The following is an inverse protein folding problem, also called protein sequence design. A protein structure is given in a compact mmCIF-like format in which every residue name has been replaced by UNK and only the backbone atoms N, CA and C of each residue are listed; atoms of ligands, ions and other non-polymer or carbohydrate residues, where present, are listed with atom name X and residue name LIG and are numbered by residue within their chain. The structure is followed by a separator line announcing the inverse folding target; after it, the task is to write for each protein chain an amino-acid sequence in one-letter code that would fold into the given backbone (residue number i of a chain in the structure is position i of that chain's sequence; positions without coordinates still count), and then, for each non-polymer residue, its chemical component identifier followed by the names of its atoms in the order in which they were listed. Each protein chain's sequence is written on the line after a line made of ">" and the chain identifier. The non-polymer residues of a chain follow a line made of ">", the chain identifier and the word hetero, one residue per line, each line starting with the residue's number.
data_IF_534654924587
#
_entry.id   IF_534654924587
#
_cell.length_a   1.000
_cell.length_b   1.000
_cell.length_c   1.000
_cell.angle_alpha   90.00
_cell.angle_beta   90.00
_cell.angle_gamma   90.00
#
_symmetry.space_group_name_H-M   'P 1'
#
loop_
_entity.id
_entity.type
_entity.pdbx_description
1 polymer ?
#
# COMPACT_ATOMS: atom_id res chain seq x y z
N UNK A 1 -3.95 -4.47 11.77
CA UNK A 1 -2.82 -4.12 11.80
C UNK A 1 -1.84 -5.02 12.16
N UNK A 2 -0.76 -5.37 11.10
CA UNK A 2 0.00 -5.95 10.98
C UNK A 2 1.21 -5.72 12.16
N UNK A 3 1.57 -6.98 12.71
CA UNK A 3 3.09 -7.33 13.67
C UNK A 3 4.35 -6.19 13.33
N UNK A 4 4.61 -6.58 11.95
CA UNK A 4 5.35 -5.60 11.35
C UNK A 4 5.50 -4.39 11.25
N UNK A 5 4.53 -3.79 10.49
CA UNK A 5 3.59 -2.71 10.94
C UNK A 5 3.99 -1.94 12.19
N UNK A 6 3.67 -2.32 13.40
CA UNK A 6 3.92 -2.08 14.52
C UNK A 6 5.43 -1.78 14.94
N UNK A 7 5.80 -2.65 14.53
CA UNK A 7 7.19 -2.57 14.67
C UNK A 7 8.45 -1.17 13.71
N UNK A 8 7.51 -1.43 12.78
CA UNK A 8 8.28 -0.14 12.11
C UNK A 8 7.83 1.04 12.34
N UNK A 9 6.74 1.39 12.40
CA UNK A 9 6.16 2.46 13.53
C UNK A 9 7.33 2.79 14.49
N UNK A 10 7.28 1.77 15.86
CA UNK A 10 8.06 1.75 17.01
C UNK A 10 9.31 2.77 16.71
N UNK A 11 9.97 1.88 15.88
CA UNK A 11 11.26 2.26 15.67
C UNK A 11 11.19 3.84 14.70
N UNK A 12 10.51 4.11 14.08
CA UNK A 12 10.65 5.35 13.15
C UNK A 12 9.94 6.61 14.86
N UNK A 13 9.28 6.24 15.50
CA UNK A 13 9.25 6.97 16.34
C UNK A 13 10.28 7.45 17.44
N UNK A 14 11.02 6.32 17.78
CA UNK A 14 12.15 6.42 18.34
C UNK A 14 13.55 6.83 17.96
N UNK A 15 13.55 7.00 16.70
CA UNK A 15 14.70 7.59 15.79
C UNK A 15 14.06 9.07 15.73
N UNK A 16 12.91 9.23 15.48
CA UNK A 16 12.45 10.78 15.85
C UNK A 16 12.80 11.56 16.87
N UNK A 17 12.37 11.01 17.98
CA UNK A 17 12.85 11.01 19.49
C UNK A 17 14.45 11.59 19.27
N UNK A 18 15.14 10.87 18.98
CA UNK A 18 16.53 10.78 18.85
C UNK A 18 17.23 11.61 18.11
N UNK A 19 16.24 12.26 17.33
CA UNK A 19 16.90 13.36 15.99
C UNK A 19 16.51 14.55 16.51
N UNK A 20 15.27 14.22 16.90
CA UNK A 20 14.88 15.52 17.68
C UNK A 20 15.91 15.91 19.22
N UNK A 21 16.50 15.14 20.22
CA UNK A 21 17.30 15.25 20.71
C UNK A 21 18.30 15.98 20.11
N UNK A 22 19.05 15.35 19.35
CA UNK A 22 20.79 15.73 18.32
C UNK A 22 19.70 17.37 17.82
N UNK A 23 18.65 17.62 17.45
CA UNK A 23 18.68 18.78 16.75
C UNK A 23 18.56 19.72 17.75
N UNK A 24 18.35 19.42 19.12
CA UNK A 24 18.68 20.48 20.45
C UNK A 24 20.00 20.67 20.76
N UNK A 25 20.69 19.39 20.79
CA UNK A 25 22.11 19.49 21.32
C UNK A 25 23.02 19.98 19.93
N UNK A 26 22.89 20.25 19.04
CA UNK A 26 23.91 20.42 18.07
C UNK A 26 24.24 21.53 18.48
N UNK A 27 23.30 22.76 18.10
CA UNK A 27 23.45 24.33 18.60
C UNK A 27 23.98 24.64 19.59
N UNK A 28 23.89 23.78 20.56
CA UNK A 28 24.42 24.15 21.93
C UNK A 28 25.90 23.45 22.12
N UNK A 29 26.39 22.63 20.88
CA UNK A 29 28.00 21.64 20.49
C UNK A 29 28.10 22.93 19.85
N UNK A 30 27.60 23.59 18.63
CA UNK A 30 28.94 24.67 17.68
C UNK A 30 28.54 25.88 18.83
N UNK A 31 28.28 26.22 19.21
CA UNK A 31 28.20 27.49 20.31
C UNK A 31 29.51 26.98 21.28
N UNK A 32 29.47 25.99 21.94
CA UNK A 32 30.34 25.63 22.42
C UNK A 32 31.78 25.59 21.76
N UNK A 33 31.80 24.69 20.60
CA UNK A 33 33.38 24.86 20.25
C UNK A 33 33.94 25.88 19.64
N UNK A 34 32.81 27.20 19.06
CA UNK A 34 32.83 28.50 18.66
C UNK A 34 33.58 29.12 19.90
N UNK A 35 32.99 29.11 21.50
CA UNK A 35 33.67 29.56 22.24
C UNK A 35 34.75 29.24 22.77
N UNK A 36 35.02 27.79 22.89
CA UNK A 36 36.21 26.95 23.22
C UNK A 36 37.35 27.46 22.16
N UNK A 37 37.23 27.84 20.75
CA UNK A 37 37.85 28.56 19.70
C UNK A 37 38.84 30.10 20.15
N UNK A 38 37.73 30.74 20.38
CA UNK A 38 37.59 31.92 20.90
C UNK A 38 38.41 32.03 21.99
N UNK A 39 38.43 31.19 23.05
CA UNK A 39 39.05 31.39 24.61
C UNK A 39 40.99 30.79 24.00
N UNK A 40 40.77 29.80 22.80
CA UNK A 40 42.40 29.42 22.40
C UNK A 40 42.93 30.59 21.34
N UNK A 41 42.27 31.26 21.33
CA UNK A 41 42.80 32.87 20.20
C UNK A 41 43.02 33.79 21.22
N UNK A 42 42.85 33.97 22.53
CA UNK A 42 42.73 34.97 23.32
C UNK A 42 44.21 34.08 23.97
N UNK A 43 44.04 33.04 24.17
CA UNK A 43 45.53 32.36 24.63
C UNK A 43 46.87 32.37 24.14
N UNK A 44 46.37 32.35 22.39
CA UNK A 44 47.94 32.26 21.55
C UNK A 44 48.03 33.99 21.82
N UNK A 45 47.26 35.09 21.88
CA UNK A 45 48.10 36.37 22.13
C UNK A 45 48.38 36.88 23.57
N UNK A 46 48.12 35.58 24.73
CA UNK A 46 48.59 35.88 25.82
C UNK A 46 50.14 34.86 25.99
N UNK A 47 49.89 34.06 24.80
CA UNK A 47 51.01 33.26 25.21
C UNK A 47 52.29 34.12 24.76
N UNK A 48 52.48 35.00 23.43
CA UNK A 48 53.24 35.91 22.96
C UNK A 48 53.59 36.82 23.52
N UNK A 49 52.32 37.53 24.56
CA UNK A 49 53.02 37.98 25.90
C UNK A 49 53.69 37.55 27.05
N UNK A 50 54.33 36.05 26.97
CA UNK A 50 54.61 35.19 28.27
C UNK A 50 53.38 35.39 29.38
N UNK A 51 52.18 35.72 29.22
CA UNK A 51 51.59 36.08 30.59
C UNK A 51 50.72 34.56 30.91
N UNK A 52 50.84 33.97 30.21
CA UNK A 52 50.19 32.02 30.75
C UNK A 52 51.16 31.09 30.55
N UNK A 53 50.81 30.21 32.03
CA UNK A 53 51.64 28.89 32.11
C UNK A 53 50.97 27.97 30.77
N UNK A 54 52.20 27.29 30.70
CA UNK A 54 52.04 26.26 29.55
C UNK A 54 50.44 25.09 29.95
N UNK A 55 50.81 24.75 31.31
CA UNK A 55 49.65 24.19 31.64
C UNK A 55 48.44 24.45 31.26
N UNK A 56 48.31 25.96 31.57
CA UNK A 56 46.35 26.15 30.90
C UNK A 56 46.40 26.41 29.76
N UNK A 57 47.55 26.64 29.04
CA UNK A 57 47.57 26.77 27.59
C UNK A 57 46.72 25.18 26.73
N UNK A 58 47.63 23.83 27.65
CA UNK A 58 47.32 22.54 27.48
C UNK A 58 45.66 22.48 28.10
N UNK A 59 45.42 22.45 29.08
CA UNK A 59 43.74 22.56 29.19
C UNK A 59 43.19 22.86 28.41
N UNK A 60 43.37 24.55 27.42
CA UNK A 60 42.23 25.30 27.09
C UNK A 60 42.43 24.24 25.65
N UNK A 61 43.29 23.87 25.26
CA UNK A 61 43.33 23.17 23.56
C UNK A 61 42.80 21.91 24.17
N UNK A 62 42.77 21.28 25.21
CA UNK A 62 41.93 19.78 25.55
C UNK A 62 40.48 20.01 25.15
N UNK A 63 39.94 21.31 26.16
CA UNK A 63 39.05 22.01 26.50
C UNK A 63 38.02 21.97 24.43
N UNK A 64 38.93 22.49 23.93
CA UNK A 64 38.74 22.74 22.28
C UNK A 64 38.28 21.25 21.54
N UNK A 65 39.69 20.79 21.54
CA UNK A 65 39.44 19.58 21.35
C UNK A 65 38.03 18.59 21.30
N UNK A 66 38.28 18.34 23.08
CA UNK A 66 36.34 18.45 23.36
C UNK A 66 35.34 18.30 22.87
N UNK A 67 35.01 19.84 22.85
CA UNK A 67 34.05 20.54 22.07
C UNK A 67 34.29 19.87 20.84
N UNK A 68 34.82 20.01 19.60
CA UNK A 68 35.25 20.04 18.64
C UNK A 68 34.50 18.21 18.19
N UNK A 69 34.82 17.30 18.99
CA UNK A 69 34.49 16.09 19.32
C UNK A 69 32.92 15.95 19.39
N UNK A 70 32.75 16.84 20.39
CA UNK A 70 31.53 16.78 20.47
C UNK A 70 30.55 17.36 19.57
N UNK A 71 30.13 18.06 19.25
CA UNK A 71 30.18 18.69 17.75
C UNK A 71 29.92 17.57 16.37
N UNK A 72 31.14 17.05 16.02
CA UNK A 72 31.51 16.23 14.77
C UNK A 72 30.80 15.04 15.45
N UNK A 73 30.59 14.19 16.66
CA UNK A 73 29.81 13.37 17.02
C UNK A 73 28.46 13.12 16.70
N UNK A 74 27.89 14.59 17.11
CA UNK A 74 26.16 14.85 17.15
C UNK A 74 25.80 15.18 15.79
N UNK A 75 27.13 16.22 14.64
CA UNK A 75 26.17 15.40 13.94
C UNK A 75 26.54 14.95 12.92
N UNK A 76 27.30 13.54 13.36
CA UNK A 76 27.34 12.27 12.46
C UNK A 76 26.12 11.56 12.69
N UNK A 77 25.79 11.73 13.91
CA UNK A 77 24.52 11.14 14.43
C UNK A 77 23.18 11.88 13.83
N UNK A 78 23.34 12.74 13.82
CA UNK A 78 22.21 13.51 13.35
C UNK A 78 22.16 13.19 11.69
N UNK A 79 23.17 12.85 11.27
CA UNK A 79 23.08 12.54 9.73
C UNK A 79 22.75 10.83 9.06
N UNK A 80 23.17 10.11 9.97
CA UNK A 80 22.88 8.83 10.21
C UNK A 80 21.59 8.78 10.94
N UNK A 81 20.85 9.25 11.76
CA UNK A 81 19.43 9.24 11.91
C UNK A 81 18.48 9.73 10.75
N UNK A 82 19.04 10.88 10.00
CA UNK A 82 18.56 11.12 8.88
C UNK A 82 18.02 10.09 8.12
N UNK A 83 19.02 9.94 7.11
CA UNK A 83 19.11 8.63 6.35
C UNK A 83 18.68 7.39 6.74
N UNK A 84 18.79 7.13 8.35
CA UNK A 84 17.52 6.15 8.57
C UNK A 84 16.07 6.05 8.58
N UNK A 85 15.91 7.61 9.30
CA UNK A 85 14.53 7.72 9.08
C UNK A 85 13.75 7.51 7.71
N UNK A 86 14.93 8.28 6.64
CA UNK A 86 14.45 8.34 5.03
C UNK A 86 14.22 6.93 4.59
N UNK A 87 15.35 6.14 4.65
CA UNK A 87 14.91 4.80 4.67
C UNK A 87 13.70 3.82 5.50
N UNK A 88 13.60 4.03 6.62
CA UNK A 88 12.71 3.32 7.43
C UNK A 88 10.95 4.12 6.27
N UNK A 89 10.73 5.26 6.10
CA UNK A 89 9.77 5.84 5.28
C UNK A 89 9.71 5.72 3.99
N UNK A 90 10.83 5.10 3.34
CA UNK A 90 10.62 4.25 1.79
C UNK A 90 9.79 2.80 2.38
N UNK A 91 10.50 2.23 3.29
CA UNK A 91 10.00 0.65 3.02
C UNK A 91 8.82 0.57 3.86
N UNK A 92 8.11 1.58 4.67
CA UNK A 92 6.88 1.27 4.79
C UNK A 92 5.91 2.01 3.47
N UNK A 93 6.26 3.07 2.83
CA UNK A 93 5.45 3.40 1.86
C UNK A 93 5.45 2.05 0.71
N UNK A 94 6.93 1.50 0.50
CA UNK A 94 6.94 0.31 -0.42
C UNK A 94 5.88 -1.03 0.16
N UNK A 95 5.79 -1.01 1.57
CA UNK A 95 4.68 -2.12 2.41
C UNK A 95 3.17 -1.66 2.49
N UNK A 96 3.36 -0.18 1.94
CA UNK A 96 1.54 -0.13 2.33
C UNK A 96 1.14 0.03 0.62
N UNK A 97 1.86 0.36 -0.43
CA UNK A 97 1.92 0.21 -1.47
C UNK A 97 1.57 -1.38 -1.81
N UNK A 98 2.57 -2.03 -1.99
CA UNK A 98 2.33 -3.74 -2.03
C UNK A 98 0.84 -4.06 -1.29
N UNK A 99 0.81 -3.56 0.19
CA UNK A 99 -0.78 -3.90 0.85
C UNK A 99 -1.85 -3.37 0.02
N UNK A 100 -1.70 -2.16 -0.23
CA UNK A 100 -2.72 -1.52 -1.49
C UNK A 100 -3.22 -2.56 -2.82
N UNK A 101 -2.09 -2.83 -3.54
CA UNK A 101 -2.11 -3.62 -4.64
C UNK A 101 -2.53 -4.99 -4.32
N UNK A 102 -2.40 -5.92 -2.87
CA UNK A 102 -3.23 -6.47 -2.94
C UNK A 102 -4.68 -6.93 -2.73
N UNK A 103 -5.04 -5.70 -1.83
CA UNK A 103 -5.84 -5.68 -1.79
C UNK A 103 -6.98 -5.19 -3.07
N UNK A 104 -6.60 -4.78 -3.79
CA UNK A 104 -7.05 -4.57 -5.27
C UNK A 104 -6.64 -5.56 -6.29
N UNK A 105 -5.74 -6.24 -6.11
CA UNK A 105 -5.89 -7.79 -7.29
C UNK A 105 -7.09 -8.30 -6.50
N UNK A 106 -7.10 -9.11 -5.07
CA UNK A 106 -7.81 -9.56 -4.21
C UNK A 106 -9.48 -9.03 -4.47
N UNK A 107 -9.78 -7.64 -4.27
CA UNK A 107 -11.06 -7.56 -4.30
C UNK A 107 -11.69 -8.25 -3.08
N UNK A 108 -11.56 -8.36 -2.23
CA UNK A 108 -11.80 -8.88 -0.88
C UNK A 108 -12.67 -10.33 -0.98
N UNK A 109 -12.16 -11.22 -2.16
CA UNK A 109 -12.79 -12.20 -2.61
C UNK A 109 -13.83 -12.07 -3.91
N UNK A 110 -14.12 -10.61 -4.17
CA UNK A 110 -15.00 -10.66 -4.87
C UNK A 110 -14.96 -10.39 -6.53
N UNK A 111 -15.89 -11.40 -7.04
CA UNK A 111 -15.51 -11.29 -8.73
C UNK A 111 -17.04 -10.38 -9.18
N UNK A 112 -16.74 -9.48 -9.99
CA UNK A 112 -17.65 -8.48 -10.55
C UNK A 112 -17.93 -9.29 -12.27
N UNK A 113 -19.65 -9.31 -12.28
CA UNK A 113 -19.57 -9.36 -13.95
C UNK A 113 -19.12 -7.99 -14.67
N UNK A 114 -18.01 -8.07 -16.09
CA UNK A 114 -18.00 -7.18 -16.91
C UNK A 114 -19.34 -7.21 -17.47
N UNK A 115 -20.13 -7.61 -17.68
CA UNK A 115 -21.32 -7.20 -18.31
C UNK A 115 -22.61 -7.36 -17.95
N UNK A 116 -23.85 -6.78 -17.94
CA UNK A 116 -25.05 -7.38 -17.86
C UNK A 116 -25.60 -8.35 -18.11
N UNK A 117 -26.08 -9.14 -17.69
CA UNK A 117 -26.75 -10.66 -18.45
C UNK A 117 -27.06 -11.60 -17.51
N UNK A 118 -27.43 -12.65 -17.95
CA UNK A 118 -28.32 -13.81 -17.23
C UNK A 118 -27.02 -15.00 -16.64
N UNK A 119 -27.04 -15.18 -15.87
CA UNK A 119 -26.35 -15.97 -15.04
C UNK A 119 -26.76 -18.01 -15.94
N UNK A 120 -25.29 -18.15 -16.06
CA UNK A 120 -25.67 -19.74 -16.87
C UNK A 120 -25.78 -20.96 -15.98
N UNK A 121 -25.89 -22.69 -16.21
CA UNK A 121 -26.58 -23.33 -15.34
C UNK A 121 -25.43 -23.77 -14.47
N UNK A 122 -24.20 -23.02 -14.47
CA UNK A 122 -22.87 -23.65 -13.78
C UNK A 122 -22.88 -22.70 -13.01
N UNK A 123 -23.42 -23.07 -11.56
CA UNK A 123 -23.11 -22.08 -10.61
C UNK A 123 -22.36 -22.86 -9.95
N UNK A 124 -20.32 -21.98 -9.15
CA UNK A 124 -19.64 -22.71 -8.28
C UNK A 124 -19.94 -22.95 -6.98
N UNK A 125 -20.06 -23.91 -6.31
CA UNK A 125 -20.56 -24.40 -4.78
C UNK A 125 -18.97 -23.87 -3.89
N UNK A 126 -19.58 -23.48 -3.27
CA UNK A 126 -18.71 -23.47 -1.84
C UNK A 126 -17.66 -24.16 -0.96
N UNK A 127 -16.58 -23.90 -1.12
CA UNK A 127 -15.69 -24.71 -0.44
C UNK A 127 -14.57 -25.22 -1.75
N UNK A 128 -14.94 -24.70 -2.65
CA UNK A 128 -14.38 -25.31 -4.18
C UNK A 128 -13.11 -24.56 -4.40
N UNK A 129 -11.52 -25.29 -4.68
CA UNK A 129 -10.99 -24.38 -4.67
C UNK A 129 -10.63 -23.91 -6.89
N UNK A 130 -10.36 -23.14 -7.35
CA UNK A 130 -10.40 -22.63 -8.59
C UNK A 130 -9.02 -22.18 -8.98
N UNK A 131 -8.64 -22.75 -9.97
CA UNK A 131 -7.22 -21.91 -10.47
C UNK A 131 -7.37 -20.81 -11.51
N UNK A 132 -6.47 -20.04 -11.57
CA UNK A 132 -6.45 -18.71 -12.47
C UNK A 132 -6.77 -19.58 -14.22
N UNK A 133 -7.40 -19.01 -14.32
CA UNK A 133 -7.82 -19.26 -15.68
C UNK A 133 -9.03 -20.43 -15.99
N UNK A 134 -9.71 -21.06 -14.70
CA UNK A 134 -10.49 -22.25 -14.69
C UNK A 134 -11.97 -21.20 -15.02
N UNK A 135 -12.70 -21.90 -16.04
CA UNK A 135 -14.28 -21.25 -15.97
C UNK A 135 -14.98 -21.34 -14.89
N UNK A 136 -15.06 -20.18 -13.94
CA UNK A 136 -16.12 -20.59 -12.42
C UNK A 136 -17.81 -20.34 -12.99
N UNK A 137 -18.37 -19.45 -13.96
CA UNK A 137 -19.41 -18.93 -14.48
C UNK A 137 -19.51 -18.72 -15.49
N UNK A 138 -20.39 -18.58 -15.68
CA UNK A 138 -20.96 -18.34 -17.65
C UNK A 138 -22.11 -17.11 -17.37
N UNK A 139 -22.02 -15.87 -18.56
CA UNK A 139 -22.62 -14.88 -18.37
C UNK A 139 -23.25 -14.90 -19.48
N UNK A 140 -24.55 -15.35 -19.97
CA UNK A 140 -25.16 -14.44 -21.06
C UNK A 140 -25.67 -13.35 -21.23
N UNK A 141 -24.86 -12.69 -22.36
CA UNK A 141 -25.72 -10.89 -22.57
C UNK A 141 -26.06 -11.27 -24.24
N UNK A 142 -27.05 -10.64 -24.36
CA UNK A 142 -27.89 -9.75 -24.99
C UNK A 142 -29.81 -10.88 -25.54
N UNK A 143 -30.33 -10.63 -26.71
CA UNK A 143 -31.43 -10.50 -26.42
C UNK A 143 -31.60 -12.07 -26.65
N UNK A 144 -32.34 -12.84 -25.71
CA UNK A 144 -33.00 -14.34 -25.90
C UNK A 144 -33.79 -14.80 -27.20
N UNK A 145 -32.65 -15.48 -27.85
CA UNK A 145 -33.10 -16.23 -28.98
C UNK A 145 -34.06 -17.77 -28.97
N UNK A 146 -35.27 -17.71 -29.18
CA UNK A 146 -35.86 -19.06 -28.92
C UNK A 146 -35.60 -19.68 -30.18
N UNK A 147 -34.93 -20.34 -30.10
CA UNK A 147 -34.44 -21.86 -30.81
C UNK A 147 -35.53 -22.68 -30.84
N UNK A 148 -36.98 -22.27 -31.59
CA UNK A 148 -38.06 -23.46 -31.02
C UNK A 148 -38.02 -23.96 -32.56
N UNK A 149 -37.85 -25.59 -32.13
CA UNK A 149 -37.58 -26.67 -32.89
C UNK A 149 -39.22 -27.13 -33.33
N UNK A 150 -39.81 -26.38 -34.16
CA UNK A 150 -41.28 -26.75 -34.56
C UNK A 150 -41.01 -28.21 -35.27
N UNK A 151 -41.09 -29.04 -34.63
CA UNK A 151 -41.08 -30.70 -35.29
C UNK A 151 -42.84 -30.61 -36.10
N UNK A 152 -42.77 -30.72 -37.12
CA UNK A 152 -43.70 -30.84 -38.35
C UNK A 152 -44.63 -32.10 -37.97
N UNK A 153 -46.10 -32.08 -37.44
CA UNK A 153 -45.99 -33.67 -37.14
C UNK A 153 -47.41 -33.33 -38.61
N UNK A 154 -46.65 -34.49 -38.95
CA UNK A 154 -47.90 -34.84 -40.49
C UNK A 154 -48.99 -35.24 -39.69
N UNK A 155 -50.42 -34.61 -39.96
CA UNK A 155 -51.49 -35.17 -39.60
C UNK A 155 -52.25 -34.76 -40.95
N UNK A 156 -52.36 -35.89 -41.82
CA UNK A 156 -53.52 -35.69 -42.96
C UNK A 156 -54.58 -35.48 -42.42
N UNK A 157 -55.32 -34.67 -43.27
CA UNK A 157 -56.56 -33.72 -42.76
C UNK A 157 -56.64 -32.41 -42.02
N UNK A 158 -56.99 -31.15 -42.31
CA UNK A 158 -57.40 -30.29 -41.48
C UNK A 158 -56.76 -29.58 -41.39
N UNK A 159 -56.58 -27.89 -41.42
CA UNK A 159 -55.82 -26.37 -41.12
C UNK A 159 -54.64 -26.64 -40.40
N UNK A 160 -53.02 -26.13 -40.34
CA UNK A 160 -51.79 -26.20 -39.78
C UNK A 160 -52.30 -25.21 -38.45
N UNK A 161 -52.87 -25.74 -37.50
CA UNK A 161 -53.08 -24.78 -35.71
C UNK A 161 -51.41 -24.97 -35.46
N UNK A 162 -50.59 -24.07 -35.40
CA UNK A 162 -49.09 -24.45 -34.74
C UNK A 162 -49.60 -24.26 -33.40
N UNK A 163 -49.55 -25.15 -32.63
CA UNK A 163 -49.47 -25.58 -31.12
C UNK A 163 -47.99 -25.63 -30.62
N UNK A 164 -47.27 -24.70 -30.40
CA UNK A 164 -46.43 -24.65 -29.78
C UNK A 164 -46.35 -25.39 -28.26
N UNK A 165 -45.80 -26.85 -27.80
CA UNK A 165 -45.73 -27.44 -26.49
C UNK A 165 -44.69 -26.86 -25.80
N UNK A 166 -44.77 -26.60 -24.98
CA UNK A 166 -43.74 -26.13 -23.73
C UNK A 166 -43.27 -27.43 -23.55
N UNK A 167 -42.20 -27.57 -22.99
CA UNK A 167 -41.08 -28.85 -22.90
C UNK A 167 -41.53 -29.42 -20.95
N UNK A 168 -42.25 -27.81 -20.51
CA UNK A 168 -42.38 -28.35 -18.92
C UNK A 168 -44.22 -28.44 -19.42
N UNK A 169 -44.46 -29.90 -18.77
CA UNK A 169 -45.89 -30.57 -19.00
C UNK A 169 -46.96 -29.81 -17.83
N UNK A 170 -47.14 -28.30 -18.13
CA UNK A 170 -47.96 -27.72 -17.65
C UNK A 170 -49.20 -27.53 -18.81
N UNK A 171 -50.15 -27.73 -18.66
CA UNK A 171 -51.60 -27.74 -19.21
C UNK A 171 -51.43 -25.51 -18.75
N UNK A 172 -51.67 -25.04 -19.17
CA UNK A 172 -51.95 -23.47 -19.13
C UNK A 172 -53.26 -23.10 -20.28
N UNK A 173 -54.08 -22.64 -20.45
CA UNK A 173 -54.98 -22.18 -20.79
C UNK A 173 -55.05 -21.18 -21.30
N UNK A 174 -54.27 -20.21 -21.99
CA UNK A 174 -54.30 -18.87 -21.95
C UNK A 174 -53.48 -19.24 -23.42
N UNK A 175 -54.83 -18.21 -24.18
CA UNK A 175 -54.25 -18.35 -26.22
C UNK A 175 -53.30 -16.90 -26.31
N UNK A 176 -51.85 -17.01 -25.97
CA UNK A 176 -50.99 -15.96 -26.49
C UNK A 176 -51.03 -15.57 -27.93
N UNK A 177 -51.52 -14.21 -28.01
CA UNK A 177 -51.75 -13.75 -29.33
C UNK A 177 -50.59 -13.36 -30.12
N UNK A 178 -50.01 -13.23 -31.42
CA UNK A 178 -48.89 -13.36 -32.02
C UNK A 178 -48.48 -11.94 -31.77
N UNK A 179 -48.76 -11.20 -31.03
CA UNK A 179 -47.86 -9.58 -31.25
C UNK A 179 -47.23 -9.38 -30.28
N UNK A 180 -46.33 -10.33 -29.43
CA UNK A 180 -45.19 -10.09 -28.36
C UNK A 180 -43.97 -10.54 -29.03
N UNK A 181 -43.51 -10.63 -30.11
CA UNK A 181 -42.08 -10.82 -30.87
C UNK A 181 -42.52 -9.82 -31.91
N UNK A 182 -42.23 -8.60 -31.88
CA UNK A 182 -41.54 -7.46 -32.92
C UNK A 182 -40.52 -6.51 -31.86
#
# INVERSE_FOLDING_TARGET
>A
MSTKQADIIAKITDFKVRAESVSKLLPLAERREAEAAQAIRQFDTLLEGKYVTSVRYEEALRANYEATRERVTLLTQGNVLKEELTSLDRARDDADDALSKLQAIYADGLVHSPVNGSIGSTIPSVGTVYRPGDPILSIYSGEPMCSSTCRAAISSRSAPAWRCASPTGARSPTAWSPRSCR
#
